data_IF_767644654359
#
_entry.id   IF_767644654359
#
_cell.length_a   1.000
_cell.length_b   1.000
_cell.length_c   1.000
_cell.angle_alpha   90.00
_cell.angle_beta   90.00
_cell.angle_gamma   90.00
#
_symmetry.space_group_name_H-M   'P 1'
#
loop_
_entity.id
_entity.type
_entity.pdbx_description
1 polymer ?
#
# COMPACT_ATOMS: atom_id res chain seq x y z
N UNK A 1 2.73 14.88 -1.49
CA UNK A 1 3.61 13.73 -1.27
C UNK A 1 2.53 12.20 -0.58
N UNK A 2 3.34 11.57 -1.35
CA UNK A 2 2.01 10.09 -0.14
C UNK A 2 3.21 8.68 -0.03
N UNK A 3 3.36 8.56 1.02
CA UNK A 3 3.68 6.90 0.86
C UNK A 3 2.66 5.87 1.17
N UNK A 4 2.88 5.15 0.64
CA UNK A 4 2.04 3.27 0.18
C UNK A 4 3.35 2.04 1.07
N UNK A 5 2.92 1.98 2.60
CA UNK A 5 3.55 1.11 2.95
C UNK A 5 2.50 -0.58 2.86
N UNK A 6 3.13 -1.19 1.81
CA UNK A 6 2.77 -2.24 1.31
C UNK A 6 2.32 -2.49 0.15
N UNK A 7 3.11 -3.28 -1.25
CA UNK A 7 1.73 -3.19 -2.41
C UNK A 7 1.68 -4.69 -3.00
N UNK A 8 0.51 -5.66 -1.62
CA UNK A 8 -0.27 -6.34 -2.77
C UNK A 8 -1.05 -5.42 -3.37
N UNK A 9 -2.01 -6.30 -4.23
CA UNK A 9 -2.96 -5.61 -5.12
C UNK A 9 -3.90 -4.59 -4.50
N UNK A 10 -4.08 -4.18 -3.48
CA UNK A 10 -4.51 -3.05 -2.68
C UNK A 10 -3.59 -2.06 -2.72
N UNK A 11 -2.18 -2.31 -2.22
CA UNK A 11 -1.30 -1.22 -2.32
C UNK A 11 -1.05 -0.63 -3.55
N UNK A 12 -0.95 -1.52 -4.64
CA UNK A 12 -0.80 -1.23 -5.64
C UNK A 12 -2.12 -0.74 -6.73
N UNK A 13 -3.22 -0.59 -6.01
CA UNK A 13 -4.31 0.73 -6.55
C UNK A 13 -4.35 1.80 -5.81
N UNK A 14 -3.68 1.88 -4.97
CA UNK A 14 -3.19 2.85 -4.13
C UNK A 14 -2.42 3.47 -5.04
N UNK A 15 -1.30 3.14 -5.10
CA UNK A 15 -0.13 3.94 -6.01
C UNK A 15 -1.28 4.96 -7.23
N UNK A 16 -1.48 3.97 -8.07
CA UNK A 16 -2.28 4.66 -8.88
C UNK A 16 -3.63 6.27 -8.39
N UNK A 17 -4.30 5.68 -7.83
CA UNK A 17 -5.08 6.52 -6.56
C UNK A 17 -4.89 7.61 -6.32
N UNK A 18 -3.41 7.62 -5.87
CA UNK A 18 -2.48 8.86 -5.31
C UNK A 18 -2.25 9.69 -6.19
N UNK A 19 -1.21 9.03 -7.58
CA UNK A 19 -0.77 9.68 -8.68
C UNK A 19 -2.42 10.57 -9.08
N UNK A 20 -3.28 9.85 -9.41
CA UNK A 20 -4.91 10.49 -10.22
C UNK A 20 -5.14 11.56 -9.08
N UNK A 21 -4.99 11.73 -7.63
CA UNK A 21 -4.93 12.22 -6.57
C UNK A 21 -4.82 13.29 -6.85
N UNK A 22 -3.20 13.65 -7.47
CA UNK A 22 -2.38 14.45 -7.79
C UNK A 22 -1.19 14.50 -6.94
N UNK A 23 -0.64 13.50 -6.47
CA UNK A 23 0.49 13.21 -5.62
C UNK A 23 1.76 13.46 -6.52
N UNK A 24 2.21 14.48 -6.18
CA UNK A 24 3.30 14.81 -7.22
C UNK A 24 4.72 13.98 -6.81
N UNK A 25 4.61 12.92 -5.68
CA UNK A 25 5.52 12.11 -5.98
C UNK A 25 4.91 10.93 -4.84
N UNK A 26 4.73 9.28 -5.19
CA UNK A 26 4.59 8.32 -4.72
C UNK A 26 5.52 7.33 -4.02
N UNK A 27 5.72 7.14 -2.60
CA UNK A 27 6.96 6.34 -2.25
C UNK A 27 6.11 4.86 -2.13
N UNK A 28 6.78 3.80 -2.59
CA UNK A 28 6.12 2.44 -2.15
C UNK A 28 6.68 1.62 -1.72
N UNK A 29 6.53 1.25 -0.07
CA UNK A 29 7.64 0.33 0.44
C UNK A 29 6.79 -1.10 0.57
N UNK A 30 7.67 -2.18 0.37
CA UNK A 30 7.64 -3.47 -0.15
C UNK A 30 8.52 -4.47 0.09
N UNK A 31 8.44 -5.93 1.14
CA UNK A 31 9.51 -6.49 0.85
C UNK A 31 10.09 -7.24 -0.17
N UNK A 32 9.05 -7.56 -1.22
CA UNK A 32 8.71 -8.32 -2.12
C UNK A 32 9.26 -7.54 -3.53
N UNK A 33 10.40 -7.96 -3.99
CA UNK A 33 11.45 -7.28 -5.17
C UNK A 33 9.91 -6.99 -6.58
N UNK A 34 9.64 -7.86 -6.65
CA UNK A 34 8.48 -8.15 -8.06
C UNK A 34 7.14 -7.47 -7.81
N UNK A 35 6.78 -7.23 -6.72
CA UNK A 35 5.66 -6.14 -6.12
C UNK A 35 6.52 -4.37 -6.52
N UNK A 36 7.46 -4.30 -5.85
CA UNK A 36 8.48 -3.24 -5.96
C UNK A 36 8.51 -2.82 -7.56
N UNK A 37 8.76 -3.61 -7.90
CA UNK A 37 9.08 -3.49 -9.60
C UNK A 37 7.87 -3.13 -10.11
N UNK A 38 6.47 -3.65 -9.86
CA UNK A 38 5.50 -3.37 -10.05
C UNK A 38 4.53 -1.50 -9.60
N UNK A 39 5.37 -1.49 -8.08
CA UNK A 39 4.96 -0.18 -7.62
C UNK A 39 5.50 0.74 -8.77
N UNK A 40 6.62 0.28 -9.47
CA UNK A 40 8.09 1.58 -9.88
C UNK A 40 6.95 1.37 -11.34
N UNK A 41 6.86 0.31 -11.76
CA UNK A 41 5.89 0.58 -13.39
C UNK A 41 4.52 1.77 -12.79
N UNK A 42 3.92 1.84 -12.19
CA UNK A 42 2.88 2.38 -11.66
C UNK A 42 3.52 3.97 -11.37
N UNK A 43 4.67 4.42 -11.95
CA UNK A 43 5.17 5.17 -11.12
C UNK A 43 5.12 5.64 -9.82
N UNK A 44 5.80 5.21 -8.92
CA UNK A 44 6.25 4.98 -7.75
C UNK A 44 7.67 5.10 -7.51
N UNK A 45 8.13 5.93 -6.35
CA UNK A 45 9.49 5.56 -6.34
C UNK A 45 9.46 4.09 -5.29
N UNK A 46 9.89 3.11 -5.33
CA UNK A 46 10.04 1.95 -4.91
C UNK A 46 11.29 1.68 -3.81
N UNK A 47 10.48 1.05 -2.42
CA UNK A 47 11.68 1.35 -1.36
C UNK A 47 11.56 -0.23 -0.93
N UNK A 48 12.93 -1.21 -0.56
CA UNK A 48 12.71 -1.74 0.27
C UNK A 48 12.49 -1.64 2.11
N UNK A 49 11.88 -2.45 3.12
CA UNK A 49 11.95 -2.25 3.99
C UNK A 49 13.15 -2.36 4.70
N UNK A 50 14.25 -2.80 4.51
CA UNK A 50 15.40 -2.61 5.07
C UNK A 50 16.29 -1.47 4.86
N UNK A 51 15.97 -0.43 4.11
CA UNK A 51 16.36 0.88 3.61
C UNK A 51 15.68 2.08 5.19
N UNK A 52 16.72 3.07 5.59
CA UNK A 52 16.29 3.75 6.79
C UNK A 52 14.88 4.63 6.21
N UNK A 53 13.85 3.92 5.97
CA UNK A 53 12.62 4.49 5.41
C UNK A 53 12.69 5.81 5.88
N UNK A 54 12.30 6.48 6.93
CA UNK A 54 11.98 7.64 7.87
C UNK A 54 12.80 8.48 6.95
N UNK A 55 14.46 8.17 6.97
CA UNK A 55 15.70 8.80 6.17
C UNK A 55 15.07 9.41 4.72
N UNK A 56 14.94 8.04 4.52
CA UNK A 56 14.48 7.89 2.87
C UNK A 56 13.41 8.93 2.25
N UNK A 57 11.87 9.04 3.08
CA UNK A 57 10.92 9.89 2.60
C UNK A 57 11.64 11.17 3.02
N UNK A 58 12.63 11.88 3.88
CA UNK A 58 13.29 13.10 3.89
C UNK A 58 14.21 13.55 2.62
N UNK A 59 14.87 12.11 2.30
CA UNK A 59 15.30 13.34 1.62
C UNK A 59 14.59 13.33 0.05
N UNK A 60 13.91 12.15 -0.13
CA UNK A 60 13.01 12.16 -1.54
C UNK A 60 12.21 13.87 -1.17
N UNK A 61 11.78 14.56 -0.10
CA UNK A 61 10.52 15.23 0.41
C UNK A 61 11.30 16.66 1.13
N UNK A 62 12.40 16.82 0.69
CA UNK A 62 13.15 18.18 0.94
C UNK A 62 13.66 18.11 2.54
N UNK A 63 13.67 17.16 3.49
CA UNK A 63 14.12 17.30 4.28
C UNK A 63 12.32 17.63 5.24
N UNK A 64 11.32 16.73 5.47
CA UNK A 64 10.47 17.33 5.76
C UNK A 64 9.47 15.72 5.91
N UNK A 65 9.48 15.10 5.01
CA UNK A 65 8.97 13.77 5.48
C UNK A 65 7.52 13.66 4.53
N UNK A 66 7.03 12.55 4.27
CA UNK A 66 5.56 12.85 3.28
C UNK A 66 4.39 13.62 3.92
N UNK A 67 3.40 14.12 3.01
CA UNK A 67 2.31 14.27 3.73
C UNK A 67 1.14 13.39 4.13
N UNK A 68 1.07 12.50 3.42
CA UNK A 68 0.16 10.85 3.85
C UNK A 68 1.12 10.15 3.76
N UNK A 69 1.13 9.19 4.71
CA UNK A 69 1.34 7.66 4.53
C UNK A 69 0.05 6.85 4.82
N UNK A 70 -0.24 5.83 4.17
CA UNK A 70 -1.04 4.68 3.84
C UNK A 70 -0.99 3.27 4.44
N UNK A 71 -0.68 2.44 5.23
CA UNK A 71 -0.37 1.28 5.53
C UNK A 71 -1.22 0.74 5.03
N UNK A 72 -0.97 -0.76 4.65
CA UNK A 72 -1.86 -1.03 3.69
C UNK A 72 -1.24 -3.09 4.21
N UNK A 73 -0.06 -2.74 4.52
CA UNK A 73 0.50 -4.09 4.74
C UNK A 73 -0.35 -5.03 5.65
N UNK A 74 -1.10 -4.42 7.30
CA UNK A 74 -1.09 -5.12 8.21
C UNK A 74 -0.19 -5.59 8.87
N UNK A 75 0.87 -5.31 8.77
CA UNK A 75 2.11 -5.53 10.08
C UNK A 75 2.52 -4.58 10.66
N UNK A 76 2.01 -4.72 12.09
CA UNK A 76 2.38 -3.67 13.07
C UNK A 76 3.98 -2.87 12.71
N UNK A 77 4.75 -3.40 12.39
CA UNK A 77 6.22 -2.81 12.01
C UNK A 77 5.52 -1.70 10.72
N UNK A 78 5.47 -1.98 9.73
CA UNK A 78 4.26 -1.29 9.09
C UNK A 78 3.64 0.08 9.23
N UNK A 79 2.99 -0.03 10.63
CA UNK A 79 2.39 0.81 11.02
C UNK A 79 2.99 2.07 11.64
N UNK A 80 4.37 1.64 12.51
CA UNK A 80 5.06 2.46 12.87
C UNK A 80 6.09 3.36 11.86
N UNK A 81 6.72 1.94 10.71
CA UNK A 81 7.11 2.59 9.61
C UNK A 81 6.21 4.32 9.06
N UNK A 82 4.91 3.77 8.83
CA UNK A 82 4.23 4.83 7.87
C UNK A 82 3.97 6.15 9.17
N UNK A 83 4.08 6.36 10.15
CA UNK A 83 4.19 7.27 11.18
C UNK A 83 5.38 7.99 11.00
N UNK A 84 6.66 6.72 10.79
CA UNK A 84 8.17 7.36 10.60
C UNK A 84 8.23 8.41 9.87
N UNK A 85 7.72 7.51 8.40
CA UNK A 85 7.58 8.26 7.35
C UNK A 85 7.21 10.22 7.20
N UNK A 86 6.09 10.07 7.73
CA UNK A 86 5.20 11.19 8.00
C UNK A 86 5.78 12.59 8.41
N UNK A 87 5.24 13.41 7.68
CA UNK A 87 6.33 14.84 8.17
C UNK A 87 5.12 15.12 9.66
N UNK A 88 6.14 16.18 10.38
CA UNK A 88 5.46 17.23 11.23
C UNK A 88 3.39 18.02 10.82
N UNK A 89 2.66 17.25 11.23
CA UNK A 89 1.46 17.67 11.05
C UNK A 89 0.64 17.00 10.11
N UNK A 90 1.36 15.84 9.26
CA UNK A 90 0.90 15.17 8.44
C UNK A 90 -0.48 13.81 8.55
N UNK A 91 -0.57 13.20 7.73
CA UNK A 91 -1.82 12.34 8.03
C UNK A 91 -1.02 10.75 7.70
N UNK A 92 -1.47 9.87 8.93
CA UNK A 92 -1.30 8.50 8.88
C UNK A 92 -2.70 7.54 8.46
N UNK A 93 -3.10 6.91 7.29
CA UNK A 93 -4.11 6.64 7.18
C UNK A 93 -3.87 4.64 7.66
N UNK A 94 -4.85 3.70 8.28
CA UNK A 94 -4.35 2.83 8.72
C UNK A 94 -5.58 2.11 7.60
N UNK A 95 -5.03 1.06 7.13
CA UNK A 95 -6.21 0.54 6.02
C UNK A 95 -6.18 -1.08 6.26
N UNK A 96 -4.20 -1.71 6.60
CA UNK A 96 -4.34 -2.72 6.78
C UNK A 96 -4.88 -3.26 8.42
N UNK A 97 -5.19 -4.54 8.50
CA UNK A 97 -5.69 -5.41 9.60
C UNK A 97 -4.66 -6.26 9.55
N UNK A 98 -4.22 -5.88 10.79
CA UNK A 98 -2.91 -6.77 11.35
C UNK A 98 -3.39 -8.33 12.22
N UNK A 99 -2.62 -9.24 11.98
CA UNK A 99 -3.26 -10.43 12.81
C UNK A 99 -3.57 -10.34 14.36
N UNK A 100 -3.20 -9.19 14.78
CA UNK A 100 -2.99 -9.03 16.33
C UNK A 100 -4.40 -8.26 17.11
N UNK A 101 -5.38 -7.97 15.81
CA UNK A 101 -6.20 -6.54 16.23
C UNK A 101 -6.12 -5.78 16.62
N UNK A 102 -4.62 -4.91 16.74
CA UNK A 102 -4.28 -3.86 17.31
C UNK A 102 -3.53 -2.54 16.58
N UNK A 103 -3.71 -1.99 17.12
CA UNK A 103 -2.72 -0.66 16.65
C UNK A 103 -1.70 0.06 17.57
N UNK A 104 -0.66 -0.53 16.97
CA UNK A 104 0.59 -0.30 18.10
C UNK A 104 1.33 1.10 17.29
N UNK A 105 1.70 1.93 18.08
CA UNK A 105 2.47 3.44 18.17
C UNK A 105 2.77 3.78 18.47
N UNK A 106 4.61 4.26 18.92
CA UNK A 106 4.91 4.63 19.28
C UNK A 106 4.21 6.33 19.79
N UNK A 107 3.61 6.36 21.15
CA UNK A 107 3.20 7.79 21.61
C UNK A 107 4.18 8.84 21.35
N UNK A 108 5.26 8.74 21.83
CA UNK A 108 5.88 10.46 21.57
C UNK A 108 6.87 10.15 19.98
N UNK A 109 6.51 9.59 19.09
CA UNK A 109 6.31 9.79 17.72
C UNK A 109 5.17 10.52 17.32
N UNK A 110 4.11 9.95 17.26
CA UNK A 110 2.78 10.46 17.33
C UNK A 110 2.56 11.57 17.50
N UNK A 111 2.99 11.95 18.56
CA UNK A 111 2.71 13.02 19.54
C UNK A 111 3.54 14.03 19.02
N UNK A 112 4.62 13.94 19.55
CA UNK A 112 5.79 14.77 19.05
C UNK A 112 5.30 15.55 17.29
N UNK A 113 5.12 14.94 16.35
CA UNK A 113 4.87 15.24 15.61
C UNK A 113 3.56 15.60 15.20
N UNK A 114 2.74 15.91 15.78
CA UNK A 114 1.10 15.75 15.76
C UNK A 114 0.23 15.28 14.88
N UNK A 115 0.68 13.93 14.64
CA UNK A 115 0.27 13.26 13.68
C UNK A 115 -1.83 13.34 13.89
N UNK A 116 -2.20 13.11 12.78
CA UNK A 116 -3.77 12.94 12.20
C UNK A 116 -3.45 11.58 11.94
N UNK A 117 -4.18 10.43 12.41
CA UNK A 117 -4.95 9.49 12.32
C UNK A 117 -6.00 8.96 12.17
N UNK A 118 -5.72 8.35 10.84
CA UNK A 118 -7.48 8.37 9.95
C UNK A 118 -7.53 6.36 10.26
N UNK A 119 -8.80 6.19 10.39
CA UNK A 119 -9.08 4.61 10.08
C UNK A 119 -9.52 4.18 8.93
N UNK A 120 -9.45 3.45 7.57
CA UNK A 120 -10.11 3.35 6.39
C UNK A 120 -11.08 2.10 6.96
N UNK A 121 -12.41 3.01 6.51
CA UNK A 121 -13.40 1.80 6.93
C UNK A 121 -13.89 0.68 5.33
N UNK A 122 -14.02 -0.54 5.58
CA UNK A 122 -14.36 -1.34 3.98
C UNK A 122 -15.95 -0.29 3.64
N UNK A 123 -15.80 -0.25 2.25
CA UNK A 123 -17.22 -0.19 1.33
C UNK A 123 -18.10 0.79 1.88
N UNK A 124 -18.11 1.78 1.44
CA UNK A 124 -19.03 2.97 1.69
C UNK A 124 -19.63 3.58 0.49
N UNK A 125 -20.43 3.41 -0.14
CA UNK A 125 -21.17 3.76 -1.56
C UNK A 125 -19.68 4.07 -2.66
N UNK A 126 -18.84 3.27 -2.88
CA UNK A 126 -17.41 3.54 -3.46
C UNK A 126 -17.79 2.85 -4.84
N UNK A 127 -18.61 1.49 -5.12
CA UNK A 127 -18.26 0.71 -5.97
C UNK A 127 -19.01 1.64 -7.51
N UNK A 128 -19.46 2.27 -7.64
CA UNK A 128 -19.86 2.66 -8.64
C UNK A 128 -18.61 3.90 -9.18
N UNK A 129 -18.31 4.74 -8.22
CA UNK A 129 -16.79 5.17 -8.66
C UNK A 129 -15.75 4.43 -9.21
N UNK A 130 -15.14 3.52 -8.48
CA UNK A 130 -14.62 2.26 -8.41
C UNK A 130 -14.66 1.95 -9.90
N UNK A 131 -16.00 1.31 -9.92
CA UNK A 131 -16.35 0.98 -11.59
C UNK A 131 -15.59 2.14 -12.67
N UNK A 132 -16.23 3.08 -12.61
CA UNK A 132 -15.67 4.20 -13.39
C UNK A 132 -15.02 4.54 -13.70
N UNK A 133 -13.44 4.35 -12.67
CA UNK A 133 -12.38 4.91 -13.01
C UNK A 133 -11.94 3.44 -13.36
N UNK A 134 -12.60 2.37 -13.68
CA UNK A 134 -11.41 1.07 -14.53
C UNK A 134 -12.62 1.57 -16.11
N UNK A 135 -13.18 1.28 -16.07
CA UNK A 135 -14.16 1.28 -17.47
C UNK A 135 -13.28 2.82 -18.13
N UNK A 136 -13.08 4.01 -17.16
CA UNK A 136 -12.64 4.89 -18.13
C UNK A 136 -10.74 4.88 -18.32
N UNK A 137 -10.35 3.42 -18.05
CA UNK A 137 -9.14 3.16 -18.45
C UNK A 137 -8.03 4.53 -17.43
N UNK A 138 -8.28 4.85 -15.88
CA UNK A 138 -7.67 5.63 -15.30
C UNK A 138 -7.40 4.83 -14.50
N UNK A 139 -7.60 3.49 -13.71
CA UNK A 139 -7.48 2.80 -13.08
C UNK A 139 -7.00 1.67 -13.93
N UNK A 140 -5.47 0.75 -14.10
CA UNK A 140 -5.20 -0.21 -14.38
C UNK A 140 -5.76 -1.52 -13.28
N UNK A 141 -6.85 -2.86 -13.37
CA UNK A 141 -6.54 -3.96 -12.74
C UNK A 141 -6.45 -5.21 -13.42
N UNK A 142 -5.97 -5.65 -14.62
CA UNK A 142 -5.88 -6.53 -15.45
C UNK A 142 -4.68 -7.16 -14.96
N UNK A 143 -3.43 -6.22 -15.42
CA UNK A 143 -2.25 -6.81 -14.85
C UNK A 143 -1.92 -7.19 -13.30
N UNK A 144 -2.84 -6.32 -12.47
CA UNK A 144 -2.58 -7.47 -10.77
C UNK A 144 -3.23 -8.75 -10.93
N UNK A 145 -3.82 -9.25 -11.83
CA UNK A 145 -4.35 -10.64 -11.90
C UNK A 145 -2.67 -11.43 -12.64
N UNK A 146 -2.50 -12.19 -11.53
CA UNK A 146 -1.42 -12.50 -12.01
C UNK A 146 -1.20 -14.15 -12.20
N UNK A 147 -2.53 -14.86 -11.86
CA UNK A 147 -2.78 -16.35 -11.83
C UNK A 147 -3.87 -16.38 -11.77
N UNK A 148 -4.75 -17.25 -13.02
CA UNK A 148 -5.74 -18.12 -13.06
C UNK A 148 -5.39 -19.42 -12.99
N UNK A 149 -6.89 -19.81 -11.92
CA UNK A 149 -6.75 -21.06 -11.54
C UNK A 149 -8.14 -22.11 -12.00
N UNK A 150 -8.85 -23.17 -12.40
CA UNK A 150 -9.80 -23.42 -12.42
C UNK A 150 -10.46 -23.47 -10.82
N UNK A 151 -12.19 -23.66 -10.67
CA UNK A 151 -12.47 -24.32 -9.40
C UNK A 151 -11.24 -25.26 -8.48
N UNK A 152 -11.28 -26.46 -9.63
CA UNK A 152 -10.79 -27.43 -9.07
C UNK A 152 -10.28 -27.64 -8.17
N UNK A 153 -8.68 -26.14 -8.32
CA UNK A 153 -7.62 -26.03 -8.16
C UNK A 153 -7.41 -24.99 -7.17
N UNK A 154 -8.77 -24.59 -6.64
CA UNK A 154 -8.94 -23.74 -5.36
C UNK A 154 -7.64 -23.57 -3.94
N UNK A 155 -7.55 -24.80 -3.98
CA UNK A 155 -6.40 -25.16 -2.92
C UNK A 155 -5.04 -24.76 -3.42
N UNK A 156 -4.97 -25.08 -4.41
CA UNK A 156 -3.37 -24.55 -5.13
C UNK A 156 -3.48 -23.67 -5.30
N UNK A 157 -4.43 -22.54 -5.80
CA UNK A 157 -4.16 -20.79 -5.59
C UNK A 157 -4.08 -20.51 -4.46
N UNK A 158 -4.59 -21.12 -3.05
CA UNK A 158 -4.90 -20.35 -1.62
C UNK A 158 -3.21 -20.73 -1.28
N UNK A 159 -3.05 -21.46 -1.43
CA UNK A 159 -1.62 -21.63 -1.41
C UNK A 159 -0.05 -21.08 -1.84
N UNK A 160 -0.32 -20.85 -3.04
CA UNK A 160 0.53 -20.05 -3.91
C UNK A 160 0.33 -18.63 -3.10
N UNK A 161 -0.99 -18.17 -2.84
CA UNK A 161 -0.57 -16.43 -2.03
C UNK A 161 -0.55 -16.52 -0.80
N UNK A 162 -0.83 -17.70 -0.08
CA UNK A 162 -0.61 -17.79 1.27
C UNK A 162 1.49 -17.65 1.48
N UNK A 163 2.12 -18.49 0.69
CA UNK A 163 3.10 -18.27 0.59
C UNK A 163 4.43 -17.08 -0.37
N UNK A 164 3.54 -17.02 -0.98
CA UNK A 164 3.92 -15.50 -2.06
C UNK A 164 4.81 -16.30 -2.93
N UNK A 165 4.71 -17.58 -3.61
CA UNK A 165 4.99 -18.05 -4.59
C UNK A 165 5.08 -17.21 -6.43
N UNK A 166 5.86 -18.06 -7.08
CA UNK A 166 5.53 -17.41 -8.23
C UNK A 166 5.41 -16.06 -8.66
N UNK A 167 5.68 -14.85 -7.92
CA UNK A 167 5.62 -13.75 -8.23
C UNK A 167 4.13 -13.31 -8.19
N UNK A 168 3.15 -13.98 -7.18
CA UNK A 168 1.91 -13.90 -7.18
C UNK A 168 1.09 -12.25 -6.74
N UNK A 169 1.08 -11.61 -7.11
CA UNK A 169 0.26 -10.23 -7.32
C UNK A 169 -1.81 -10.60 -6.85
N UNK A 170 -2.20 -11.49 -7.47
CA UNK A 170 -3.35 -11.69 -7.31
C UNK A 170 -3.85 -13.19 -8.02
N UNK A 171 -4.33 -13.67 -7.25
CA UNK A 171 -4.80 -15.02 -8.05
C UNK A 171 -6.35 -14.51 -8.69
N UNK A 172 -6.63 -15.64 -9.49
CA UNK A 172 -8.22 -15.46 -9.35
C UNK A 172 -8.87 -17.13 -9.84
N UNK A 173 -9.65 -17.42 -9.00
CA UNK A 173 -10.41 -18.88 -9.75
C UNK A 173 -11.72 -18.68 -10.55
N UNK A 174 -11.54 -19.30 -11.48
CA UNK A 174 -12.47 -19.11 -12.41
C UNK A 174 -13.91 -20.84 -12.49
N UNK A 175 -15.14 -20.42 -12.49
CA UNK A 175 -15.83 -21.28 -12.46
C UNK A 175 -15.16 -22.71 -13.73
#
# INVERSE_FOLDING_TARGET
>A
TVAIVGCGPIGLLLVQLARLAGATQVLAVEPLAYRRERAAEFGAIALSPDEPLARRAQELTGGHGVDVAIEVAGAVAAQEEAALMVKRGGTVVMVGIPPEDQLVLTHHIIRRKGLTLKIARRMKHTYPRAIALVQRGMVEVRSLVTHHYPLAESDAAFRLVENYQSEVVKAVVLP
#
